data_IF_319814382959
#
_entry.id   IF_319814382959
#
_cell.length_a   1.000
_cell.length_b   1.000
_cell.length_c   1.000
_cell.angle_alpha   90.00
_cell.angle_beta   90.00
_cell.angle_gamma   90.00
#
_symmetry.space_group_name_H-M   'P 1'
#
loop_
_entity.id
_entity.type
_entity.pdbx_description
1 polymer ?
#
# COMPACT_ATOMS: atom_id res chain seq x y z
N UNK A 1 0.77 30.84 37.86
CA UNK A 1 0.14 30.81 37.53
C UNK A 1 0.27 30.22 36.10
N UNK A 2 0.16 29.69 36.25
CA UNK A 2 0.06 28.95 35.31
C UNK A 2 -0.25 28.98 34.07
N UNK A 3 -0.83 28.70 33.90
CA UNK A 3 -1.68 28.96 32.55
C UNK A 3 -1.63 29.95 31.77
N UNK A 4 -0.98 31.20 32.81
CA UNK A 4 -1.27 32.48 32.17
C UNK A 4 0.19 32.27 31.29
N UNK A 5 0.65 32.06 31.18
CA UNK A 5 2.26 32.65 30.77
C UNK A 5 1.79 31.67 29.66
N UNK A 6 1.41 30.67 29.50
CA UNK A 6 1.98 29.29 28.59
C UNK A 6 0.65 29.13 27.83
N UNK A 7 0.55 30.09 27.05
CA UNK A 7 -0.12 29.36 25.55
C UNK A 7 -0.10 28.16 25.36
N UNK A 8 1.13 28.40 24.99
CA UNK A 8 1.97 26.86 24.62
C UNK A 8 2.05 25.68 25.44
N UNK A 9 2.08 26.07 26.63
CA UNK A 9 1.63 24.40 27.58
C UNK A 9 0.45 23.33 26.76
N UNK A 10 -1.22 24.55 26.86
CA UNK A 10 -1.97 24.00 26.24
C UNK A 10 -2.20 23.33 24.93
N UNK A 11 -1.67 24.39 24.27
CA UNK A 11 -1.43 23.74 22.40
C UNK A 11 -0.81 22.74 22.57
N UNK A 12 0.75 22.76 22.88
CA UNK A 12 1.55 22.12 22.50
C UNK A 12 1.55 20.42 22.29
N UNK A 13 0.86 19.98 23.84
CA UNK A 13 0.23 18.26 23.77
C UNK A 13 -0.38 18.50 22.60
N UNK A 14 -1.26 18.66 22.44
CA UNK A 14 -2.38 18.35 21.46
C UNK A 14 -1.28 18.58 20.03
N UNK A 15 -0.63 19.39 19.58
CA UNK A 15 0.09 19.44 18.61
C UNK A 15 1.13 18.61 18.04
N UNK A 16 2.04 17.90 19.56
CA UNK A 16 3.04 16.93 19.84
C UNK A 16 1.90 15.54 18.87
N UNK A 17 1.31 15.12 19.66
CA UNK A 17 0.00 14.23 19.45
C UNK A 17 -0.23 14.38 17.94
N UNK A 18 -0.67 15.19 17.32
CA UNK A 18 -1.31 15.19 16.02
C UNK A 18 0.22 14.76 14.81
N UNK A 19 1.80 15.48 15.67
CA UNK A 19 2.71 15.31 14.59
C UNK A 19 2.80 13.71 14.58
N UNK A 20 3.10 13.03 16.11
CA UNK A 20 3.39 11.49 16.42
C UNK A 20 2.32 11.24 15.39
N UNK A 21 0.69 10.84 15.09
CA UNK A 21 0.07 10.58 14.54
C UNK A 21 0.31 10.82 13.06
N UNK A 22 1.05 11.48 12.52
CA UNK A 22 0.98 12.36 11.64
C UNK A 22 2.93 11.37 10.40
N UNK A 23 3.42 11.55 11.61
CA UNK A 23 4.50 10.41 11.55
C UNK A 23 4.03 9.15 11.42
N UNK A 24 3.59 8.58 12.39
CA UNK A 24 3.04 6.78 12.06
C UNK A 24 2.21 6.62 11.20
N UNK A 25 1.67 7.69 10.17
CA UNK A 25 0.71 7.45 9.41
C UNK A 25 1.62 7.39 8.21
N UNK A 26 2.96 8.25 8.13
CA UNK A 26 3.59 8.60 6.77
C UNK A 26 4.53 7.12 6.83
N UNK A 27 5.02 7.07 7.61
CA UNK A 27 5.82 5.54 8.26
C UNK A 27 5.00 4.28 7.53
N UNK A 28 3.42 4.07 7.85
CA UNK A 28 3.20 3.22 7.03
C UNK A 28 2.52 3.32 5.90
N UNK A 29 2.41 4.55 5.63
CA UNK A 29 2.07 4.75 3.74
C UNK A 29 3.29 4.08 3.17
N UNK A 30 4.66 4.81 3.61
CA UNK A 30 5.88 4.60 3.01
C UNK A 30 6.20 2.90 2.96
N UNK A 31 6.17 2.21 4.01
CA UNK A 31 6.15 0.73 4.35
C UNK A 31 4.77 0.02 3.45
N UNK A 32 3.86 0.76 3.25
CA UNK A 32 2.99 -0.05 2.53
C UNK A 32 3.20 0.24 0.62
N UNK A 33 3.96 1.42 0.42
CA UNK A 33 4.34 1.60 -1.12
C UNK A 33 6.03 1.06 -1.77
N UNK A 34 6.84 0.51 -0.44
CA UNK A 34 7.98 -0.30 -0.27
C UNK A 34 7.14 -1.80 -1.17
N UNK A 35 5.90 -2.11 -0.49
CA UNK A 35 5.96 -3.35 -0.52
C UNK A 35 4.79 -3.41 -1.86
N UNK A 36 3.90 -2.28 -2.06
CA UNK A 36 3.42 -2.00 -3.64
C UNK A 36 4.56 -2.32 -4.76
N UNK A 37 5.96 -1.47 -4.55
CA UNK A 37 6.61 -2.05 -5.31
C UNK A 37 7.20 -3.35 -5.22
N UNK A 38 7.76 -3.90 -4.36
CA UNK A 38 8.07 -5.17 -4.69
C UNK A 38 7.12 -6.06 -5.42
N UNK A 39 5.82 -5.80 -4.77
CA UNK A 39 4.68 -6.77 -5.78
C UNK A 39 4.50 -6.50 -6.94
N UNK A 40 4.89 -5.56 -7.20
CA UNK A 40 4.48 -5.20 -8.63
C UNK A 40 5.49 -5.45 -9.28
N UNK A 41 6.56 -5.64 -9.06
CA UNK A 41 7.73 -6.09 -9.75
C UNK A 41 7.88 -7.69 -9.76
N UNK A 42 7.23 -8.27 -8.91
CA UNK A 42 7.00 -9.72 -9.06
C UNK A 42 5.63 -10.24 -9.81
N UNK A 43 5.06 -9.11 -9.63
CA UNK A 43 3.41 -9.25 -10.97
C UNK A 43 3.66 -9.43 -12.19
N UNK A 44 5.03 -8.58 -12.35
CA UNK A 44 5.79 -8.39 -14.13
C UNK A 44 6.38 -9.83 -14.49
N UNK A 45 7.14 -10.25 -13.43
CA UNK A 45 7.75 -11.69 -13.53
C UNK A 45 6.56 -12.54 -13.69
N UNK A 46 5.62 -12.89 -13.34
CA UNK A 46 4.97 -13.54 -13.15
C UNK A 46 3.95 -13.67 -14.22
N UNK A 47 3.38 -12.17 -14.87
CA UNK A 47 2.98 -11.91 -16.24
C UNK A 47 3.76 -12.74 -17.33
N UNK A 48 5.03 -12.70 -16.97
CA UNK A 48 5.98 -12.90 -18.55
C UNK A 48 6.09 -14.48 -18.49
N UNK A 49 5.78 -14.99 -16.96
CA UNK A 49 6.04 -16.49 -16.62
C UNK A 49 4.59 -16.75 -17.47
N UNK A 50 3.37 -16.49 -17.42
CA UNK A 50 2.30 -16.67 -17.26
C UNK A 50 2.01 -16.36 -19.16
N UNK A 51 2.52 -15.62 -19.60
CA UNK A 51 2.37 -15.42 -20.87
C UNK A 51 3.42 -16.59 -21.95
N UNK A 52 4.20 -17.10 -21.31
CA UNK A 52 4.77 -17.90 -21.93
C UNK A 52 4.10 -18.85 -21.97
N UNK A 53 3.30 -19.66 -20.38
CA UNK A 53 2.77 -20.78 -19.95
C UNK A 53 0.99 -20.43 -20.79
N UNK A 54 0.59 -19.72 -21.41
CA UNK A 54 -0.44 -19.74 -22.36
C UNK A 54 -0.01 -20.08 -23.51
N UNK A 55 1.02 -19.67 -24.03
CA UNK A 55 1.76 -19.76 -25.41
C UNK A 55 1.95 -21.01 -25.79
N UNK A 56 2.53 -21.36 -24.90
CA UNK A 56 2.44 -23.30 -24.35
C UNK A 56 1.22 -24.03 -24.84
N UNK A 57 0.39 -23.15 -23.87
CA UNK A 57 -1.29 -24.26 -23.71
C UNK A 57 -1.79 -24.43 -25.00
N UNK A 58 -1.48 -23.10 -25.47
CA UNK A 58 -2.45 -22.68 -26.82
C UNK A 58 -1.77 -24.14 -28.35
N UNK A 59 -0.58 -24.67 -27.99
CA UNK A 59 0.15 -25.70 -29.04
C UNK A 59 0.41 -27.08 -28.32
N UNK A 60 -0.18 -26.51 -26.96
CA UNK A 60 0.21 -28.27 -25.67
C UNK A 60 -0.22 -28.85 -25.41
N UNK A 61 -0.14 -29.78 -24.74
CA UNK A 61 -1.08 -30.80 -23.71
C UNK A 61 -1.65 -30.30 -22.82
N UNK A 62 -2.33 -31.43 -22.08
CA UNK A 62 -3.33 -31.17 -20.55
C UNK A 62 -1.88 -30.76 -19.48
N UNK A 63 -1.10 -30.82 -19.57
CA UNK A 63 -0.03 -30.52 -18.79
C UNK A 63 0.26 -28.97 -18.40
N UNK A 64 0.20 -28.92 -19.69
CA UNK A 64 0.68 -27.30 -20.04
C UNK A 64 -0.63 -26.41 -19.84
N UNK A 65 -1.70 -27.29 -20.25
CA UNK A 65 -2.59 -26.11 -19.64
C UNK A 65 -2.98 -25.95 -18.42
N UNK A 66 -2.71 -26.82 -17.83
CA UNK A 66 -2.88 -27.38 -16.28
C UNK A 66 -1.53 -25.85 -15.65
N UNK A 67 -0.75 -26.07 -16.20
CA UNK A 67 0.02 -24.75 -15.76
C UNK A 67 0.21 -23.51 -16.32
N UNK A 68 -0.81 -23.36 -17.41
CA UNK A 68 -1.13 -22.05 -17.89
C UNK A 68 -2.43 -21.73 -16.64
N UNK A 69 -2.97 -22.53 -16.23
CA UNK A 69 -4.14 -22.40 -14.95
C UNK A 69 -3.80 -21.69 -14.11
N UNK A 70 -2.35 -22.29 -13.83
CA UNK A 70 -1.83 -21.73 -12.02
C UNK A 70 -1.15 -20.66 -12.22
N UNK A 71 -0.36 -20.20 -13.59
CA UNK A 71 0.14 -19.07 -13.64
C UNK A 71 -0.81 -17.97 -13.79
N UNK A 72 -1.75 -18.27 -14.30
CA UNK A 72 -3.24 -17.14 -14.28
C UNK A 72 -3.32 -17.03 -13.21
N UNK A 73 -3.88 -18.06 -12.22
CA UNK A 73 -4.64 -17.80 -10.93
C UNK A 73 -3.21 -17.34 -9.48
N UNK A 74 -1.89 -17.37 -10.13
CA UNK A 74 -0.81 -16.35 -9.63
C UNK A 74 -0.80 -15.26 -10.13
N UNK A 75 -1.08 -14.94 -11.24
CA UNK A 75 -1.30 -13.42 -11.53
C UNK A 75 -2.56 -12.68 -10.81
N UNK A 76 -3.47 -13.13 -11.09
CA UNK A 76 -4.97 -12.61 -10.56
C UNK A 76 -4.70 -12.41 -8.34
N UNK A 77 -3.56 -13.61 -8.02
CA UNK A 77 -3.57 -13.33 -6.84
C UNK A 77 -2.58 -11.58 -6.46
N UNK A 78 -1.71 -11.68 -7.20
CA UNK A 78 -0.88 -10.26 -7.20
C UNK A 78 -1.53 -9.19 -7.54
N UNK A 79 -2.92 -9.19 -8.72
CA UNK A 79 -3.25 -8.01 -8.81
C UNK A 79 -4.11 -7.83 -7.93
N UNK A 80 -4.89 -8.56 -6.91
CA UNK A 80 -5.63 -8.31 -5.58
C UNK A 80 -5.05 -7.68 -4.98
N UNK A 81 -3.45 -8.51 -4.27
CA UNK A 81 -2.69 -8.27 -3.56
C UNK A 81 -2.27 -5.92 -3.81
N UNK A 82 -2.00 -5.68 -4.77
CA UNK A 82 -1.71 -4.79 -4.99
C UNK A 82 -3.05 -4.01 -5.12
N UNK A 83 -4.05 -4.47 -5.71
CA UNK A 83 -5.50 -3.72 -5.08
C UNK A 83 -5.79 -3.48 -3.50
N UNK A 84 -5.22 -4.07 -2.72
CA UNK A 84 -5.62 -3.95 -1.72
C UNK A 84 -4.31 -3.46 -1.12
N UNK A 85 -3.40 -3.36 -1.65
CA UNK A 85 -2.39 -2.82 -0.84
C UNK A 85 -2.77 -0.95 -1.48
N UNK A 86 -3.12 -0.49 -2.46
CA UNK A 86 -3.62 1.03 -3.08
C UNK A 86 -4.97 1.18 -2.35
N UNK A 87 -5.66 0.29 -2.10
CA UNK A 87 -7.03 0.87 -1.40
C UNK A 87 -6.50 1.16 0.15
N UNK A 88 -5.30 0.18 0.96
CA UNK A 88 -4.76 0.62 2.00
C UNK A 88 -3.87 2.06 2.10
N UNK A 89 -3.36 1.95 1.41
CA UNK A 89 -2.90 3.31 1.01
C UNK A 89 -3.34 4.53 1.01
N UNK A 90 -4.64 4.29 0.13
CA UNK A 90 -5.78 5.52 0.16
C UNK A 90 -6.18 6.02 1.21
N UNK A 91 -6.57 4.88 1.96
CA UNK A 91 -7.33 5.38 3.18
C UNK A 91 -6.31 5.83 4.48
N UNK A 92 -5.13 5.61 4.29
CA UNK A 92 -4.06 6.47 5.09
C UNK A 92 -3.95 7.35 4.64
N UNK A 93 -3.71 7.95 3.44
CA UNK A 93 -3.33 9.15 2.97
C UNK A 93 -4.43 10.10 3.56
N UNK A 94 -6.10 9.51 2.92
CA UNK A 94 -6.93 10.31 3.54
C UNK A 94 -7.38 10.62 5.30
N UNK A 95 -6.69 10.13 6.41
CA UNK A 95 -6.43 9.96 7.43
C UNK A 95 -5.52 11.11 7.37
N UNK A 96 -4.21 11.17 6.61
CA UNK A 96 -2.79 11.99 7.27
C UNK A 96 -3.58 13.78 6.52
N UNK A 97 -4.34 13.78 5.16
CA UNK A 97 -4.84 14.34 4.83
C UNK A 97 -5.40 15.39 5.98
N UNK A 98 -6.84 14.52 6.62
CA UNK A 98 -7.67 15.27 7.91
C UNK A 98 -6.68 15.88 8.46
N UNK A 99 -5.69 14.82 9.18
CA UNK A 99 -5.36 15.57 10.53
C UNK A 99 -4.09 16.90 10.17
N UNK A 100 -3.57 17.00 8.45
CA UNK A 100 -3.29 18.14 8.32
C UNK A 100 -3.80 18.98 8.42
N UNK A 101 -4.85 19.16 7.53
CA UNK A 101 -6.23 20.11 8.06
C UNK A 101 -6.55 20.81 9.50
N UNK A 102 -6.11 19.36 10.36
CA UNK A 102 -6.62 19.52 11.66
C UNK A 102 -6.03 20.42 12.50
N UNK A 103 -4.49 20.90 11.95
CA UNK A 103 -3.45 21.57 12.39
C UNK A 103 -3.60 23.24 12.81
N UNK A 104 -3.85 23.85 13.89
CA UNK A 104 -4.16 25.15 13.67
C UNK A 104 -2.76 26.02 13.25
N UNK A 105 -2.97 27.25 12.52
CA UNK A 105 -2.42 28.23 12.04
C UNK A 105 -1.30 28.82 12.75
#
# INVERSE_FOLDING_TARGET
MKGIGDPWGYAEPSVKRIHRKLFRLTDKIAALEVELCQVTAELEYHRSINDDAQRDAAVGNYIDREEAGATSADVRRFEKTISDLNGRIEKLSGKRDRLLASIPE
#
